data_IF_863052845943
#
_entry.id   IF_863052845943
#
_cell.length_a   1.000
_cell.length_b   1.000
_cell.length_c   1.000
_cell.angle_alpha   90.00
_cell.angle_beta   90.00
_cell.angle_gamma   90.00
#
_symmetry.space_group_name_H-M   'P 1'
#
loop_
_entity.id
_entity.type
_entity.pdbx_description
1 polymer ?
#
# COMPACT_ATOMS: atom_id res chain seq x y z
N UNK A 1 -8.50 -5.02 21.92
CA UNK A 1 -8.07 -4.32 20.56
C UNK A 1 -7.95 -5.62 19.90
N UNK A 2 -8.77 -5.89 18.42
CA UNK A 2 -8.90 -7.38 17.66
C UNK A 2 -8.87 -7.20 16.43
N UNK A 3 -7.66 -7.93 15.65
CA UNK A 3 -7.83 -7.60 13.96
C UNK A 3 -8.84 -8.64 13.64
N UNK A 4 -9.37 -8.23 12.31
CA UNK A 4 -10.62 -8.94 11.91
C UNK A 4 -10.38 -8.97 10.31
N UNK A 5 -10.48 -9.78 9.47
CA UNK A 5 -10.23 -9.84 7.90
C UNK A 5 -9.68 -10.92 7.98
N UNK A 6 -8.93 -12.08 8.14
CA UNK A 6 -8.41 -13.17 8.22
C UNK A 6 -8.31 -13.48 7.03
N UNK A 7 -9.04 -13.23 5.74
CA UNK A 7 -9.17 -14.08 4.67
C UNK A 7 -8.45 -13.95 3.87
N UNK A 8 -6.78 -13.20 4.09
CA UNK A 8 -6.02 -13.22 3.09
C UNK A 8 -4.47 -13.51 3.96
N UNK A 9 -4.52 -14.04 5.35
CA UNK A 9 -4.09 -13.75 6.10
C UNK A 9 -2.93 -15.93 5.62
N UNK A 10 -1.68 -15.36 5.66
CA UNK A 10 -0.89 -15.98 5.52
C UNK A 10 1.31 -16.39 5.57
N UNK A 11 1.30 -16.76 5.10
CA UNK A 11 3.11 -16.76 5.05
C UNK A 11 3.51 -15.43 3.82
N UNK A 12 3.98 -14.67 4.41
CA UNK A 12 4.82 -13.23 3.54
C UNK A 12 5.90 -12.74 3.99
N UNK A 13 6.46 -11.57 3.31
CA UNK A 13 7.41 -10.53 3.63
C UNK A 13 6.70 -9.80 4.65
N UNK A 14 7.14 -9.44 5.96
CA UNK A 14 6.82 -8.69 7.04
C UNK A 14 6.82 -6.60 6.07
N UNK A 15 7.38 -6.92 5.23
CA UNK A 15 6.81 -5.28 4.62
C UNK A 15 5.94 -5.31 3.49
N UNK A 16 5.38 -6.14 3.03
CA UNK A 16 4.15 -6.47 2.81
C UNK A 16 2.90 -5.68 3.75
N UNK A 17 2.89 -5.87 4.89
CA UNK A 17 1.82 -5.22 5.95
C UNK A 17 1.89 -3.91 5.82
N UNK A 18 3.44 -3.65 6.08
CA UNK A 18 3.66 -2.31 5.88
C UNK A 18 3.74 -1.44 5.30
N UNK A 19 3.78 -1.94 3.58
CA UNK A 19 3.73 -1.12 2.60
C UNK A 19 1.96 -1.07 2.51
N UNK A 20 1.07 -2.12 2.79
CA UNK A 20 -0.32 -2.27 2.94
C UNK A 20 -0.60 -0.75 3.73
N UNK A 21 -0.14 -1.00 4.42
CA UNK A 21 -0.78 0.14 5.93
C UNK A 21 -0.20 1.44 5.42
N UNK A 22 1.27 1.65 4.52
CA UNK A 22 1.46 3.06 4.39
C UNK A 22 0.40 3.28 3.15
N UNK A 23 0.27 2.38 2.24
CA UNK A 23 -0.67 3.19 1.07
C UNK A 23 -1.53 3.52 1.07
N UNK A 24 -2.33 2.71 2.33
CA UNK A 24 -3.91 2.16 2.79
C UNK A 24 -4.28 3.07 3.56
N UNK A 25 -3.69 4.31 4.46
CA UNK A 25 -3.71 4.68 5.37
C UNK A 25 -2.99 6.23 5.11
N UNK A 26 -2.49 6.79 3.83
CA UNK A 26 -1.89 7.58 3.30
C UNK A 26 -2.82 8.54 2.43
N UNK A 27 -2.48 9.92 2.21
CA UNK A 27 -3.15 10.39 1.19
C UNK A 27 -2.56 10.26 -0.05
N UNK A 28 -2.92 9.67 -1.15
CA UNK A 28 -2.80 9.40 -2.31
C UNK A 28 -3.41 9.65 -3.58
N UNK A 29 -2.99 10.58 -4.76
CA UNK A 29 -3.33 11.14 -6.34
C UNK A 29 -3.65 12.39 -5.73
N UNK A 30 -4.21 13.08 -6.95
CA UNK A 30 -4.16 14.71 -6.58
C UNK A 30 -2.95 15.39 -6.48
N UNK A 31 -3.61 16.70 -5.04
CA UNK A 31 -2.29 17.28 -4.77
C UNK A 31 -1.73 16.25 -3.33
N UNK A 32 -1.91 15.55 -2.96
CA UNK A 32 -1.25 14.57 -2.10
C UNK A 32 0.40 14.92 -2.17
N UNK A 33 1.06 15.33 -1.25
CA UNK A 33 2.24 15.27 -0.78
C UNK A 33 3.55 14.38 -0.70
N UNK A 34 4.15 13.94 -1.83
CA UNK A 34 5.25 12.51 -1.88
C UNK A 34 6.09 12.30 -0.37
N UNK A 35 5.96 13.42 -0.17
CA UNK A 35 7.49 13.70 1.19
C UNK A 35 6.23 13.24 2.45
N UNK A 36 5.12 13.67 2.40
CA UNK A 36 4.22 12.91 3.88
C UNK A 36 4.19 11.72 3.30
N UNK A 37 3.82 11.45 2.52
CA UNK A 37 3.74 9.41 2.69
C UNK A 37 5.13 9.15 2.81
N UNK A 38 6.01 9.47 2.24
CA UNK A 38 7.32 8.65 2.53
C UNK A 38 7.86 9.30 4.30
N UNK A 39 7.09 10.29 4.74
CA UNK A 39 7.70 10.82 6.55
C UNK A 39 6.40 9.56 7.40
N UNK A 40 5.38 9.03 6.26
CA UNK A 40 4.41 7.94 7.07
C UNK A 40 4.90 6.84 7.41
N UNK A 41 4.85 6.41 6.49
CA UNK A 41 5.89 5.38 5.45
C UNK A 41 7.44 5.07 6.78
N UNK A 42 7.86 5.96 7.01
CA UNK A 42 9.19 6.22 8.34
C UNK A 42 8.72 5.57 9.08
N UNK A 43 7.50 6.14 10.16
CA UNK A 43 7.09 6.43 11.19
C UNK A 43 6.84 4.86 10.86
N UNK A 44 6.08 4.03 10.48
CA UNK A 44 5.34 2.60 10.18
C UNK A 44 6.93 1.59 10.19
N UNK A 45 8.02 2.15 9.46
CA UNK A 45 9.01 1.30 9.17
C UNK A 45 9.45 1.19 10.95
N UNK A 46 9.56 2.39 11.39
CA UNK A 46 10.26 2.95 12.85
C UNK A 46 9.09 2.11 13.55
N UNK A 47 8.18 2.58 13.91
CA UNK A 47 7.43 1.79 14.57
C UNK A 47 6.80 -0.30 14.88
N UNK A 48 7.24 -0.39 13.65
CA UNK A 48 7.31 -2.13 13.45
C UNK A 48 8.87 -2.67 14.13
N UNK A 49 9.61 -2.09 13.63
CA UNK A 49 11.57 -2.54 14.16
C UNK A 49 11.69 -2.41 15.65
N UNK A 50 10.61 -1.25 16.31
CA UNK A 50 10.92 -0.84 17.97
C UNK A 50 9.77 -1.96 18.40
N UNK A 51 8.74 -2.34 17.89
CA UNK A 51 8.03 -3.42 18.55
C UNK A 51 8.48 -5.10 18.53
N UNK A 52 9.59 -5.28 16.88
CA UNK A 52 10.16 -6.67 16.62
C UNK A 52 11.50 -6.40 16.71
N UNK A 53 12.01 -6.69 17.96
CA UNK A 53 13.55 -6.35 18.27
C UNK A 53 14.36 -7.18 17.11
N UNK A 54 15.12 -7.16 16.78
CA UNK A 54 16.16 -8.19 15.97
C UNK A 54 15.81 -8.00 14.67
N UNK A 55 14.57 -7.47 14.24
CA UNK A 55 14.24 -7.28 12.51
C UNK A 55 14.63 -6.16 12.42
N UNK A 56 14.90 -6.19 10.85
CA UNK A 56 15.41 -4.81 9.62
C UNK A 56 14.93 -5.41 9.06
N UNK A 57 13.61 -4.03 8.51
CA UNK A 57 12.74 -3.87 7.28
C UNK A 57 13.96 -3.53 5.95
N UNK A 58 13.24 -4.43 4.73
CA UNK A 58 14.28 -4.05 3.79
C UNK A 58 13.48 -2.88 3.13
N UNK A 59 13.89 -1.42 3.92
CA UNK A 59 13.00 -0.10 3.63
C UNK A 59 13.04 0.37 1.95
N UNK A 60 14.29 0.01 1.37
CA UNK A 60 14.59 0.16 0.08
C UNK A 60 13.40 -0.20 -1.20
N UNK A 61 12.60 -1.59 -0.98
CA UNK A 61 11.76 -2.13 -1.29
C UNK A 61 10.10 -1.35 -1.24
N UNK A 62 9.95 -0.99 -0.32
CA UNK A 62 8.55 -0.42 0.51
C UNK A 62 7.88 0.00 -1.08
N UNK A 63 8.55 0.79 -1.99
CA UNK A 63 7.40 1.75 -2.83
C UNK A 63 7.50 1.23 -3.93
N UNK A 64 8.03 -0.58 -4.31
CA UNK A 64 8.46 -1.18 -5.30
C UNK A 64 7.18 -2.11 -4.82
N UNK A 65 7.21 -2.68 -3.86
CA UNK A 65 6.14 -3.49 -3.00
C UNK A 65 4.54 -2.96 -3.07
N UNK A 66 4.72 -1.75 -2.51
CA UNK A 66 3.14 -0.66 -3.04
C UNK A 66 2.98 -0.90 -4.31
N UNK A 67 3.41 -0.75 -5.34
CA UNK A 67 3.14 -0.88 -6.35
C UNK A 67 2.56 -1.78 -7.18
N UNK A 68 3.57 -3.00 -7.01
CA UNK A 68 2.82 -4.13 -7.19
C UNK A 68 1.54 -4.71 -6.18
N UNK A 69 1.26 -4.06 -5.00
CA UNK A 69 0.07 -4.04 -4.14
C UNK A 69 -1.57 -3.48 -4.91
N UNK A 70 -0.87 -2.34 -5.56
CA UNK A 70 -1.75 -1.48 -6.06
C UNK A 70 -1.97 -2.05 -6.78
N UNK A 71 -1.63 -2.40 -8.34
CA UNK A 71 -1.60 -2.94 -9.19
C UNK A 71 -2.11 -4.08 -9.23
N UNK A 72 -1.82 -5.22 -8.34
CA UNK A 72 -2.91 -6.32 -7.72
C UNK A 72 -4.45 -6.05 -6.98
N UNK A 73 -4.59 -4.86 -6.72
CA UNK A 73 -5.59 -4.31 -5.77
C UNK A 73 -6.61 -4.41 -6.97
N UNK A 74 -6.69 -3.39 -7.90
CA UNK A 74 -7.33 -2.89 -8.73
C UNK A 74 -7.19 -4.09 -9.93
N UNK A 75 -7.02 -4.84 -10.23
CA UNK A 75 -7.04 -6.35 -11.10
C UNK A 75 -7.90 -7.07 -10.25
N UNK A 76 -7.43 -7.64 -9.41
CA UNK A 76 -8.60 -8.43 -8.07
C UNK A 76 -10.07 -7.73 -8.27
N UNK A 77 -10.07 -6.58 -7.98
CA UNK A 77 -11.49 -5.86 -7.91
C UNK A 77 -12.26 -6.43 -9.91
N UNK A 78 -11.36 -6.01 -10.79
CA UNK A 78 -11.72 -6.37 -12.09
C UNK A 78 -12.28 -7.58 -12.38
N UNK A 79 -11.27 -8.67 -11.90
CA UNK A 79 -11.16 -9.64 -12.10
C UNK A 79 -12.75 -10.52 -11.30
N UNK A 80 -12.60 -9.83 -10.17
CA UNK A 80 -13.37 -10.74 -9.03
C UNK A 80 -15.30 -10.02 -9.07
N UNK A 81 -15.03 -8.94 -10.17
CA UNK A 81 -16.48 -8.09 -10.36
C UNK A 81 -16.81 -8.94 -12.12
N UNK A 82 -16.16 -9.38 -12.62
CA UNK A 82 -16.22 -9.98 -13.77
C UNK A 82 -16.63 -11.37 -13.54
N UNK A 83 -16.15 -12.42 -12.40
CA UNK A 83 -16.79 -13.30 -11.73
C UNK A 83 -18.40 -13.42 -10.96
N UNK A 84 -18.78 -12.19 -10.96
CA UNK A 84 -19.85 -12.02 -10.69
C UNK A 84 -20.17 -11.79 -8.82
N UNK A 85 -18.30 -11.59 -8.49
CA UNK A 85 -18.54 -11.70 -6.66
C UNK A 85 -19.33 -10.49 -6.34
N UNK A 86 -20.15 -10.54 -5.47
CA UNK A 86 -21.41 -9.66 -4.93
C UNK A 86 -20.10 -7.95 -4.33
N UNK A 87 -19.21 -8.64 -3.30
CA UNK A 87 -18.39 -7.43 -2.83
C UNK A 87 -17.49 -6.76 -3.93
N UNK A 88 -16.69 -7.48 -5.22
CA UNK A 88 -16.45 -6.85 -6.03
C UNK A 88 -16.75 -6.45 -6.98
N UNK A 89 -18.14 -6.64 -7.63
CA UNK A 89 -18.78 -5.31 -8.13
C UNK A 89 -19.64 -4.42 -7.70
N UNK A 90 -19.71 -3.90 -6.39
CA UNK A 90 -20.02 -3.26 -5.48
C UNK A 90 -18.83 -1.82 -5.38
N UNK A 91 -17.31 -2.94 -5.18
CA UNK A 91 -16.25 -2.29 -5.46
C UNK A 91 -16.31 -1.29 -6.55
N UNK A 92 -16.46 -1.95 -7.82
CA UNK A 92 -16.75 -1.54 -9.29
C UNK A 92 -16.89 -0.22 -9.55
N UNK A 93 -18.37 -0.99 -9.37
CA UNK A 93 -19.37 0.52 -8.72
C UNK A 93 -19.11 1.34 -8.14
N UNK A 94 -18.82 1.59 -6.86
CA UNK A 94 -18.10 2.61 -6.10
C UNK A 94 -17.00 3.28 -6.58
N UNK A 95 -16.30 2.82 -7.73
CA UNK A 95 -15.07 3.82 -8.61
C UNK A 95 -13.95 3.11 -7.81
N UNK A 96 -13.69 2.15 -7.15
CA UNK A 96 -12.49 1.30 -6.43
C UNK A 96 -11.19 1.40 -7.32
N UNK A 97 -11.90 0.88 -8.70
CA UNK A 97 -10.79 0.29 -9.68
C UNK A 97 -9.92 1.28 -10.49
N UNK A 98 -10.56 2.36 -10.54
CA UNK A 98 -10.34 3.47 -10.80
C UNK A 98 -9.09 4.45 -9.92
N UNK A 99 -10.03 4.70 -8.85
CA UNK A 99 -9.06 5.54 -7.42
C UNK A 99 -8.30 4.68 -7.29
N UNK A 100 -7.72 3.33 -7.36
CA UNK A 100 -6.64 2.73 -7.14
C UNK A 100 -5.73 2.89 -8.31
N UNK A 101 -6.33 2.58 -9.41
CA UNK A 101 -5.51 2.97 -10.87
C UNK A 101 -5.02 4.25 -10.57
N UNK A 102 -5.38 5.25 -10.27
CA UNK A 102 -4.99 6.90 -9.64
C UNK A 102 -3.69 6.42 -8.83
N UNK A 103 -4.04 5.71 -7.90
CA UNK A 103 -3.37 5.82 -6.81
C UNK A 103 -1.72 5.26 -7.65
N UNK A 104 -1.83 3.84 -8.03
CA UNK A 104 -0.98 3.49 -8.38
C UNK A 104 -0.24 4.35 -9.54
N UNK A 105 -0.88 4.79 -10.10
CA UNK A 105 -0.22 6.44 -11.46
C UNK A 105 0.63 7.42 -10.62
N UNK A 106 0.15 7.92 -9.74
CA UNK A 106 0.56 8.81 -8.84
C UNK A 106 1.78 8.24 -8.46
N UNK A 107 1.73 7.26 -7.44
CA UNK A 107 2.63 6.39 -6.58
C UNK A 107 4.30 6.46 -7.63
N UNK A 108 3.81 5.97 -9.20
CA UNK A 108 4.61 5.64 -10.04
C UNK A 108 5.42 6.71 -10.78
N UNK A 109 4.51 7.95 -10.72
CA UNK A 109 5.21 9.35 -10.97
C UNK A 109 6.18 10.05 -9.63
N UNK A 110 5.71 9.67 -8.52
CA UNK A 110 6.21 10.42 -7.45
C UNK A 110 7.50 9.59 -6.96
N UNK A 111 7.77 7.99 -7.69
CA UNK A 111 8.59 6.89 -7.04
C UNK A 111 9.67 8.00 -6.31
N UNK A 112 10.59 8.57 -7.36
CA UNK A 112 11.92 8.78 -7.27
C UNK A 112 11.60 9.64 -6.01
N UNK A 113 11.04 10.58 -5.70
CA UNK A 113 10.65 11.61 -4.36
C UNK A 113 10.68 11.04 -2.95
N UNK A 114 9.96 9.82 -3.13
CA UNK A 114 9.24 9.12 -2.29
C UNK A 114 10.54 8.25 -1.16
N UNK A 115 11.23 7.74 -2.35
CA UNK A 115 12.36 6.98 -2.12
C UNK A 115 13.34 7.74 -1.50
N UNK A 116 13.71 8.85 -2.20
CA UNK A 116 14.59 9.78 -1.56
C UNK A 116 14.29 10.32 -0.25
N UNK A 117 13.11 11.36 -0.13
CA UNK A 117 12.96 10.89 0.91
C UNK A 117 12.56 10.02 2.55
N UNK A 118 12.24 8.82 1.67
CA UNK A 118 12.59 7.28 2.97
C UNK A 118 14.12 7.64 3.00
N UNK A 119 14.90 7.56 2.38
CA UNK A 119 16.20 7.41 2.69
C UNK A 119 16.62 8.65 3.69
N UNK A 120 16.16 9.99 3.49
CA UNK A 120 16.50 10.70 4.33
C UNK A 120 16.34 10.43 6.18
N UNK A 121 17.31 10.85 6.63
CA UNK A 121 17.51 10.58 8.12
C UNK A 121 17.04 11.54 8.83
#
# INVERSE_FOLDING_TARGET
>A
MAFLDWDLAGPGRRIEDVAFAGWHWSALGGEADPAELARRCRLLCDAYEVAAPGVSLPRGDLVAVMLDQLDGTWRGIEAGADRDEPGMRRLRAAGAVDTVRGWHGWLRRHRATVEAALAAT
#
